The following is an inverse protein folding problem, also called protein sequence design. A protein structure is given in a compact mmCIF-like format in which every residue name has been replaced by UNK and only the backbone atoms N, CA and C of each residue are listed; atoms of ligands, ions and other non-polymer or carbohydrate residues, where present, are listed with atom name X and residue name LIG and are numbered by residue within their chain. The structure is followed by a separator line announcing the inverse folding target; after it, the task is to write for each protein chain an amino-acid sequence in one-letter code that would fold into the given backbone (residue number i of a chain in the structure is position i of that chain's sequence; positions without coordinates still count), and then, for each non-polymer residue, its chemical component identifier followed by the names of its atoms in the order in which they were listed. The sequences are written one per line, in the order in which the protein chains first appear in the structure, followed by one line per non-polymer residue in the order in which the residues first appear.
data_IF_286648194681
#
_entry.id   IF_286648194681
#
_cell.length_a   1.000
_cell.length_b   1.000
_cell.length_c   1.000
_cell.angle_alpha   90.00
_cell.angle_beta   90.00
_cell.angle_gamma   90.00
#
_symmetry.space_group_name_H-M   'P 1'
#
loop_
_entity.id
_entity.type
_entity.pdbx_description
1 polymer ?
#
# COMPACT_ATOMS: atom_id res chain seq x y z
N UNK A 1 20.14 -12.17 -12.58
CA UNK A 1 19.90 -13.52 -11.98
C UNK A 1 20.36 -13.38 -10.10
N UNK A 2 19.26 -14.29 -9.68
CA UNK A 2 19.68 -14.39 -8.13
C UNK A 2 21.24 -15.28 -7.88
N UNK A 3 22.08 -15.17 -6.91
CA UNK A 3 23.37 -15.97 -6.81
C UNK A 3 22.87 -16.99 -5.53
N UNK A 4 23.79 -18.12 -5.75
CA UNK A 4 23.68 -18.71 -4.30
C UNK A 4 23.77 -18.42 -2.88
N UNK A 5 24.24 -17.33 -3.02
CA UNK A 5 24.66 -16.80 -1.88
C UNK A 5 23.41 -15.80 -1.42
N UNK A 6 23.05 -15.18 -2.24
CA UNK A 6 21.81 -14.53 -2.19
C UNK A 6 20.38 -15.13 -1.66
N UNK A 7 20.51 -16.43 -2.18
CA UNK A 7 19.46 -17.24 -2.03
C UNK A 7 19.28 -17.63 -0.56
N UNK A 8 21.33 -18.02 -0.27
CA UNK A 8 20.86 -18.41 1.08
C UNK A 8 20.13 -17.37 2.15
N UNK A 9 21.28 -16.08 2.09
CA UNK A 9 20.80 -15.27 2.81
C UNK A 9 19.33 -15.06 3.29
N UNK A 10 18.14 -15.36 1.43
CA UNK A 10 16.74 -14.91 1.41
C UNK A 10 16.33 -16.19 2.41
N UNK A 11 17.25 -17.55 2.63
CA UNK A 11 16.47 -17.92 3.41
C UNK A 11 16.37 -18.30 4.79
N UNK A 12 17.69 -17.70 5.01
CA UNK A 12 17.95 -17.64 6.90
C UNK A 12 17.22 -16.39 7.12
N UNK A 13 16.97 -14.63 6.28
CA UNK A 13 16.33 -13.96 6.63
C UNK A 13 14.52 -14.60 6.83
N UNK A 14 14.20 -15.35 6.20
CA UNK A 14 12.90 -15.81 5.61
C UNK A 14 12.39 -16.31 7.07
N UNK A 15 13.01 -17.45 7.64
CA UNK A 15 13.30 -18.09 9.12
C UNK A 15 12.61 -17.26 10.12
N UNK A 16 13.83 -16.14 10.10
CA UNK A 16 13.68 -14.69 10.94
C UNK A 16 12.28 -14.30 10.86
N UNK A 17 11.32 -14.17 9.60
CA UNK A 17 10.39 -13.05 9.06
C UNK A 17 9.59 -13.79 10.38
N UNK A 18 8.88 -12.39 11.34
CA UNK A 18 7.74 -12.72 11.92
C UNK A 18 6.32 -12.46 11.35
N UNK A 19 6.55 -12.58 9.93
CA UNK A 19 5.59 -12.38 8.77
C UNK A 19 4.32 -13.24 9.23
N UNK A 20 2.93 -12.88 9.26
CA UNK A 20 1.25 -13.72 9.73
C UNK A 20 1.84 -15.00 8.38
N UNK A 21 1.47 -15.87 9.41
CA UNK A 21 1.66 -17.62 8.67
C UNK A 21 0.08 -17.74 8.90
N UNK A 22 -1.30 -17.54 9.00
CA UNK A 22 -2.04 -17.39 9.32
C UNK A 22 -3.02 -17.12 8.18
N UNK A 23 -3.97 -17.53 7.38
CA UNK A 23 -4.82 -16.81 5.90
C UNK A 23 -5.16 -15.88 6.54
N UNK A 24 -6.17 -15.56 7.87
CA UNK A 24 -6.69 -14.29 8.17
C UNK A 24 -5.16 -13.26 8.54
N UNK A 25 -3.89 -13.71 9.08
CA UNK A 25 -3.00 -12.78 9.88
C UNK A 25 -2.53 -11.95 8.04
N UNK A 26 -2.50 -12.78 7.02
CA UNK A 26 -2.39 -12.81 5.81
C UNK A 26 -2.87 -11.41 5.16
N UNK A 27 -4.31 -11.64 5.38
CA UNK A 27 -5.61 -11.03 4.86
C UNK A 27 -5.64 -9.58 5.46
N UNK A 28 -5.21 -9.68 7.14
CA UNK A 28 -5.25 -8.69 7.64
C UNK A 28 -3.76 -7.85 7.65
N UNK A 29 -2.50 -8.69 6.90
CA UNK A 29 -1.80 -7.88 6.58
C UNK A 29 -1.47 -6.89 5.25
N UNK A 30 -2.31 -8.14 4.27
CA UNK A 30 -2.61 -7.16 2.63
C UNK A 30 -3.53 -5.83 3.00
N UNK A 31 -4.47 -6.21 4.44
CA UNK A 31 -5.27 -4.65 4.73
C UNK A 31 -4.19 -3.62 4.79
N UNK A 32 -3.11 -4.30 5.53
CA UNK A 32 -2.17 -2.86 6.16
C UNK A 32 -1.33 -2.07 4.64
N UNK A 33 -1.54 -3.03 3.76
CA UNK A 33 -1.12 -2.09 2.34
C UNK A 33 -2.33 -1.02 2.07
N UNK A 34 -3.79 -1.64 2.17
CA UNK A 34 -4.62 -0.36 1.75
C UNK A 34 -5.32 0.58 3.17
N UNK A 35 -4.34 0.11 4.27
CA UNK A 35 -4.24 1.06 5.67
C UNK A 35 -3.46 1.81 5.20
N UNK A 36 -2.43 1.93 4.82
CA UNK A 36 -1.16 2.94 4.50
C UNK A 36 -1.35 3.72 2.98
N UNK A 37 -2.34 3.36 2.26
CA UNK A 37 -2.63 3.71 0.81
C UNK A 37 -1.25 3.85 -0.23
N UNK A 38 -0.30 3.97 0.27
CA UNK A 38 1.02 4.22 -0.39
C UNK A 38 1.31 2.35 -1.37
N UNK A 39 0.94 1.77 -0.67
CA UNK A 39 1.10 0.10 -1.53
C UNK A 39 -0.18 -0.43 -1.72
N UNK A 40 -1.05 0.15 -2.13
CA UNK A 40 -2.06 -0.12 -2.96
C UNK A 40 -1.51 -0.50 -4.30
N UNK A 41 -1.80 -1.68 -4.92
CA UNK A 41 -1.45 -1.85 -6.38
C UNK A 41 -2.03 -0.59 -7.59
N UNK A 42 -0.99 -0.02 -8.46
CA UNK A 42 -1.97 0.67 -9.10
C UNK A 42 -3.03 0.56 -10.09
N UNK A 43 -2.92 -1.19 -10.55
CA UNK A 43 -4.73 -1.22 -11.34
C UNK A 43 -5.72 -1.35 -10.24
N UNK A 44 -5.41 -0.93 -9.05
CA UNK A 44 -7.06 -0.97 -8.31
C UNK A 44 -7.78 0.01 -8.14
N UNK A 45 -7.31 1.28 -9.53
CA UNK A 45 -8.10 2.47 -9.57
C UNK A 45 -8.86 2.36 -11.10
N UNK A 46 -9.99 3.20 -10.80
CA UNK A 46 -10.45 3.00 -12.29
C UNK A 46 -9.85 4.04 -12.93
N UNK A 47 -9.26 3.68 -14.78
CA UNK A 47 -8.95 4.17 -15.65
C UNK A 47 -7.37 4.24 -15.73
N UNK A 48 -6.62 3.47 -15.05
CA UNK A 48 -5.29 3.60 -14.49
C UNK A 48 -4.46 2.57 -15.29
N UNK A 49 -5.43 1.50 -15.77
CA UNK A 49 -5.31 0.37 -16.78
C UNK A 49 -5.12 1.40 -18.44
N UNK A 50 -6.44 1.77 -18.68
CA UNK A 50 -6.07 2.40 -19.37
C UNK A 50 -5.15 3.51 -19.72
N UNK A 51 -4.52 4.61 -18.74
CA UNK A 51 -3.13 5.22 -18.81
C UNK A 51 -2.12 4.51 -18.71
N UNK A 52 -2.32 3.63 -18.40
CA UNK A 52 -0.67 2.34 -18.64
C UNK A 52 -0.95 2.06 -20.38
N UNK A 53 -2.14 1.55 -20.43
CA UNK A 53 -2.01 1.10 -21.84
C UNK A 53 -1.44 2.32 -22.87
N UNK A 54 -2.38 3.52 -22.94
CA UNK A 54 -1.88 4.80 -23.53
C UNK A 54 -0.35 5.31 -23.57
N UNK A 55 -0.02 5.17 -22.44
CA UNK A 55 2.00 5.69 -21.91
C UNK A 55 2.15 4.22 -22.57
N UNK A 56 2.62 3.13 -22.68
CA UNK A 56 2.68 1.59 -23.30
C UNK A 56 2.49 1.86 -24.94
N UNK A 57 1.30 2.49 -25.49
CA UNK A 57 1.48 2.53 -26.97
C UNK A 57 2.82 3.88 -27.40
N UNK A 58 2.68 4.67 -26.66
CA UNK A 58 3.53 5.95 -26.48
C UNK A 58 4.77 5.54 -26.47
N UNK A 59 5.34 4.86 -25.87
CA UNK A 59 6.73 4.40 -25.66
C UNK A 59 6.84 3.40 -26.34
N UNK A 60 5.97 2.35 -26.95
CA UNK A 60 6.61 1.00 -27.68
C UNK A 60 6.97 1.86 -29.55
N UNK A 61 5.62 2.81 -29.40
CA UNK A 61 5.08 3.13 -30.63
C UNK A 61 4.97 2.56 -31.83
N UNK A 62 5.52 2.17 -33.22
CA UNK A 62 5.12 1.06 -34.02
C UNK A 62 5.71 -0.41 -33.44
N UNK A 63 5.79 -0.32 -32.51
CA UNK A 63 6.34 -1.70 -32.51
C UNK A 63 6.00 -2.44 -31.39
N UNK A 64 4.69 -3.55 -31.99
CA UNK A 64 4.34 -4.09 -31.10
C UNK A 64 4.86 -5.36 -30.24
N UNK A 65 5.69 -5.47 -30.65
CA UNK A 65 6.48 -6.52 -29.84
C UNK A 65 7.17 -6.40 -28.77
N UNK A 66 7.39 -4.77 -28.62
CA UNK A 66 8.24 -3.85 -27.07
C UNK A 66 6.86 -3.44 -26.33
N UNK A 67 5.75 -3.82 -26.60
CA UNK A 67 4.49 -3.49 -26.12
C UNK A 67 4.79 -3.93 -24.30
N UNK A 68 4.79 -5.04 -24.06
CA UNK A 68 4.56 -5.51 -22.90
C UNK A 68 5.78 -4.66 -22.20
N UNK A 69 6.97 -4.41 -22.49
CA UNK A 69 8.42 -3.71 -22.18
C UNK A 69 8.00 -2.54 -21.30
N UNK A 70 7.24 -1.60 -22.86
CA UNK A 70 6.52 -0.38 -22.25
C UNK A 70 5.90 -0.20 -21.38
N UNK A 71 4.73 -1.38 -21.23
CA UNK A 71 3.81 -1.20 -20.16
C UNK A 71 4.75 -1.34 -18.74
N UNK A 72 5.86 -2.20 -18.71
CA UNK A 72 6.55 -2.39 -17.71
C UNK A 72 7.06 -0.78 -17.09
N UNK A 73 7.91 -0.14 -18.16
CA UNK A 73 7.82 1.09 -18.04
C UNK A 73 6.60 2.16 -17.40
N UNK A 74 5.46 2.57 -18.27
CA UNK A 74 4.72 3.27 -18.24
C UNK A 74 3.76 2.88 -15.99
N UNK A 75 4.19 1.82 -16.04
CA UNK A 75 3.25 1.12 -14.57
C UNK A 75 4.50 1.79 -13.70
N UNK A 76 5.77 1.99 -14.13
CA UNK A 76 6.95 2.13 -12.60
C UNK A 76 6.68 3.84 -12.63
N UNK A 77 6.77 4.43 -14.03
CA UNK A 77 6.13 5.77 -13.98
C UNK A 77 5.26 6.81 -13.65
N UNK A 78 4.23 5.65 -13.92
CA UNK A 78 2.43 6.36 -12.78
C UNK A 78 2.84 6.01 -11.45
N UNK A 79 3.52 4.97 -11.15
CA UNK A 79 3.60 5.19 -9.59
C UNK A 79 4.74 6.06 -9.06
N UNK A 80 5.84 6.45 -9.79
CA UNK A 80 6.72 7.48 -9.40
C UNK A 80 5.83 8.86 -9.33
N UNK A 81 4.59 9.25 -10.48
CA UNK A 81 3.74 10.50 -10.28
C UNK A 81 2.89 10.28 -9.38
N UNK A 82 2.27 9.04 -8.88
CA UNK A 82 1.81 9.48 -7.49
C UNK A 82 2.27 9.39 -6.48
N UNK A 83 3.36 8.54 -6.02
CA UNK A 83 4.19 9.38 -5.22
C UNK A 83 4.43 10.54 -4.92
N UNK A 84 4.68 11.27 -5.93
CA UNK A 84 5.27 12.89 -5.68
C UNK A 84 3.86 13.91 -5.67
N UNK A 85 2.90 12.64 -6.39
CA UNK A 85 1.86 14.07 -6.30
C UNK A 85 1.12 13.69 -4.49
N UNK A 86 1.37 12.72 -3.99
CA UNK A 86 1.50 12.22 -2.71
C UNK A 86 2.30 13.22 -1.52
N UNK A 87 3.52 13.37 -2.07
CA UNK A 87 4.43 14.07 -1.39
C UNK A 87 3.98 15.70 -1.55
N UNK A 88 3.12 16.06 -2.47
CA UNK A 88 3.03 17.49 -3.01
C UNK A 88 1.96 17.79 -1.90
N UNK A 89 0.84 17.04 -2.08
CA UNK A 89 -0.67 17.05 -1.34
C UNK A 89 -0.07 16.79 0.36
N UNK A 90 0.68 16.30 0.66
CA UNK A 90 1.11 16.68 2.31
C UNK A 90 1.94 17.10 2.83
N UNK A 91 2.56 18.08 1.89
CA UNK A 91 3.16 19.25 2.01
C UNK A 91 2.54 20.26 2.16
N UNK A 92 1.36 20.52 1.18
CA UNK A 92 0.42 21.60 1.42
C UNK A 92 -0.17 21.19 3.13
N UNK A 93 -0.16 20.17 3.54
CA UNK A 93 -0.73 20.76 5.27
C UNK A 93 -0.28 20.87 5.83
N UNK A 94 -0.02 21.98 6.81
CA UNK A 94 0.32 22.45 7.68
C UNK A 94 0.70 21.50 8.37
N UNK A 95 1.84 21.85 8.88
CA UNK A 95 3.09 20.57 9.60
C UNK A 95 2.45 21.35 11.48
N UNK A 96 1.69 22.15 11.55
CA UNK A 96 0.80 22.27 12.41
C UNK A 96 -0.63 22.53 12.66
N UNK A 97 -1.30 21.55 13.40
CA UNK A 97 -2.42 21.26 13.77
C UNK A 97 -2.33 21.71 15.20
N UNK A 98 -2.92 22.54 16.00
CA UNK A 98 -2.79 22.19 17.51
C UNK A 98 -3.57 21.66 17.78
N UNK A 99 -4.67 20.68 16.63
CA UNK A 99 -4.96 19.29 16.72
C UNK A 99 -5.58 18.90 15.62
N UNK A 100 -5.02 17.13 15.62
CA UNK A 100 -5.56 16.89 14.38
C UNK A 100 -7.06 15.87 14.83
N UNK A 101 -7.85 16.32 14.19
CA UNK A 101 -9.71 15.68 14.38
C UNK A 101 -8.94 14.42 13.80
N UNK A 102 -9.04 13.21 15.07
CA UNK A 102 -8.88 12.38 14.76
C UNK A 102 -10.62 11.42 15.19
N UNK A 103 -11.18 10.29 14.34
CA UNK A 103 -11.88 9.33 14.46
C UNK A 103 -11.37 8.34 15.16
N UNK A 104 -11.85 8.30 16.62
CA UNK A 104 -11.67 7.46 17.73
C UNK A 104 -12.81 6.63 17.82
N UNK A 105 -12.71 4.81 18.28
CA UNK A 105 -13.79 4.27 19.22
C UNK A 105 -14.37 5.75 20.23
N UNK A 106 -15.57 5.51 20.40
CA UNK A 106 -16.03 5.78 21.58
C UNK A 106 -16.13 5.16 22.83
N UNK A 107 -16.38 6.12 23.83
CA UNK A 107 -16.09 5.66 25.13
C UNK A 107 -17.61 4.82 25.25
N UNK A 108 -18.06 4.75 25.00
CA UNK A 108 -19.66 3.80 24.56
C UNK A 108 -18.88 2.49 24.10
N UNK A 109 -19.17 2.62 22.52
CA UNK A 109 -18.32 1.64 22.19
C UNK A 109 -17.25 0.76 22.73
N UNK A 110 -16.23 1.05 23.41
CA UNK A 110 -15.31 0.58 24.51
C UNK A 110 -16.10 -0.31 25.24
N UNK A 111 -17.00 0.27 26.49
CA UNK A 111 -18.17 -0.65 26.73
C UNK A 111 -18.51 -1.81 26.25
N UNK A 112 -18.87 -1.55 25.12
CA UNK A 112 -19.57 -2.93 24.00
C UNK A 112 -18.51 -3.83 23.91
N UNK A 113 -17.39 -3.39 23.71
CA UNK A 113 -16.19 -4.01 22.87
C UNK A 113 -15.61 -4.67 24.39
N UNK A 114 -15.71 -4.59 25.68
CA UNK A 114 -15.28 -5.23 26.65
C UNK A 114 -16.27 -6.14 27.08
N UNK A 115 -17.54 -5.88 27.02
CA UNK A 115 -18.55 -6.58 27.58
C UNK A 115 -18.62 -7.97 26.78
N UNK A 116 -18.61 -8.30 25.47
CA UNK A 116 -18.25 -8.96 24.62
C UNK A 116 -17.25 -9.40 24.96
N UNK A 117 -15.53 -9.31 25.11
CA UNK A 117 -14.48 -9.59 25.83
C UNK A 117 -14.85 -10.09 26.74
N UNK A 118 -15.40 -10.03 27.44
CA UNK A 118 -15.55 -10.57 28.97
C UNK A 118 -16.80 -11.65 29.18
N UNK A 119 -17.51 -11.94 28.07
CA UNK A 119 -18.86 -12.91 28.15
C UNK A 119 -18.02 -13.73 27.24
N UNK A 120 -17.15 -13.31 25.82
CA UNK A 120 -16.47 -14.61 25.13
C UNK A 120 -15.57 -15.50 26.18
N UNK A 121 -14.87 -14.99 27.26
CA UNK A 121 -14.37 -15.84 27.96
C UNK A 121 -15.09 -17.01 28.86
N UNK A 122 -16.65 -16.79 28.91
CA UNK A 122 -17.44 -17.65 29.79
C UNK A 122 -17.67 -18.90 28.69
N UNK A 123 -17.55 -18.85 27.69
CA UNK A 123 -17.98 -19.59 26.60
C UNK A 123 -19.36 -20.54 26.51
N UNK A 124 -19.66 -19.94 27.57
CA UNK A 124 -21.65 -20.09 27.63
C UNK A 124 -22.49 -18.71 27.94
N UNK A 125 -22.35 -17.85 27.23
CA UNK A 125 -22.78 -16.24 27.39
C UNK A 125 -24.08 -15.90 26.27
N UNK A 126 -25.11 -15.42 26.80
CA UNK A 126 -26.43 -15.58 26.34
C UNK A 126 -26.30 -13.65 26.25
N UNK A 127 -27.56 -13.42 24.77
CA UNK A 127 -27.50 -12.58 24.19
C UNK A 127 -28.17 -11.58 25.60
N UNK A 128 -29.49 -12.18 26.39
CA UNK A 128 -29.88 -11.57 27.53
C UNK A 128 -28.50 -11.19 28.85
N UNK A 129 -27.62 -12.04 28.97
CA UNK A 129 -26.34 -12.02 30.06
C UNK A 129 -25.29 -10.54 29.42
N UNK A 130 -25.95 -10.07 27.85
CA UNK A 130 -24.99 -9.20 27.36
C UNK A 130 -25.40 -7.88 27.76
N UNK A 131 -26.93 -7.94 27.40
CA UNK A 131 -28.12 -6.97 27.89
C UNK A 131 -27.82 -6.48 29.32
N UNK A 132 -28.13 -7.18 30.03
CA UNK A 132 -28.03 -6.98 31.34
C UNK A 132 -26.48 -6.53 31.85
N UNK A 133 -25.63 -6.76 31.08
CA UNK A 133 -24.25 -6.06 31.71
C UNK A 133 -24.04 -4.93 30.64
N UNK A 134 -24.48 -4.69 29.79
CA UNK A 134 -24.39 -3.59 29.27
C UNK A 134 -25.18 -2.29 30.20
N UNK A 135 -26.28 -2.51 30.53
CA UNK A 135 -27.27 -2.17 31.49
C UNK A 135 -26.73 -1.51 32.69
N UNK A 136 -25.71 -2.59 33.05
CA UNK A 136 -24.96 -2.01 34.51
C UNK A 136 -23.94 -1.35 34.19
N UNK A 137 -23.23 -1.24 33.21
CA UNK A 137 -22.09 -0.26 32.61
C UNK A 137 -22.73 1.13 32.29
N UNK A 138 -23.85 0.95 32.17
CA UNK A 138 -24.52 2.40 31.57
C UNK A 138 -24.18 2.55 29.83
N UNK A 139 -24.24 1.65 29.34
CA UNK A 139 -23.98 1.45 27.81
C UNK A 139 -24.76 1.96 26.79
N UNK A 140 -25.40 2.58 26.32
CA UNK A 140 -26.54 3.50 25.74
C UNK A 140 -26.42 2.85 23.87
N UNK A 141 -27.08 2.59 23.41
CA UNK A 141 -27.29 1.50 22.02
C UNK A 141 -27.64 2.72 21.11
N UNK A 142 -27.85 3.73 21.66
CA UNK A 142 -27.77 5.20 20.57
C UNK A 142 -26.64 6.11 20.31
N UNK A 143 -25.99 5.62 21.08
CA UNK A 143 -24.99 6.70 21.10
C UNK A 143 -23.85 6.00 20.04
N UNK A 144 -22.98 7.31 19.21
CA UNK A 144 -22.60 6.82 18.30
C UNK A 144 -20.96 5.86 19.01
N UNK A 145 -21.06 4.64 17.45
CA UNK A 145 -19.58 4.12 17.67
C UNK A 145 -18.35 5.22 17.60
N UNK A 146 -18.40 5.77 17.11
CA UNK A 146 -17.23 6.84 16.77
C UNK A 146 -17.19 8.42 16.92
N UNK A 147 -16.29 8.95 17.44
CA UNK A 147 -16.59 10.48 18.05
C UNK A 147 -14.98 11.08 17.45
N UNK A 148 -14.96 12.49 17.23
CA UNK A 148 -14.33 12.65 16.57
C UNK A 148 -13.24 13.61 17.82
N UNK A 149 -12.07 13.29 18.31
CA UNK A 149 -11.74 13.62 19.14
C UNK A 149 -10.65 14.65 18.71
N UNK A 150 -9.94 15.88 19.79
CA UNK A 150 -8.49 16.47 19.46
C UNK A 150 -7.29 15.61 19.36
N UNK A 151 -6.59 15.28 18.69
CA UNK A 151 -5.36 14.94 18.58
C UNK A 151 -4.31 15.21 18.99
N UNK A 152 -3.95 15.63 20.52
CA UNK A 152 -2.75 15.82 20.64
C UNK A 152 -1.75 15.62 20.06
N UNK A 153 -1.44 14.29 19.25
CA UNK A 153 -0.10 13.62 18.58
C UNK A 153 0.04 14.69 17.07
N UNK A 154 1.18 15.48 17.30
CA UNK A 154 1.34 15.69 15.38
C UNK A 154 1.10 14.34 14.65
N UNK A 155 0.88 14.90 13.79
CA UNK A 155 0.30 13.49 12.25
C UNK A 155 1.60 12.53 12.74
N UNK A 156 2.26 11.84 12.67
CA UNK A 156 3.22 10.45 12.85
C UNK A 156 4.18 11.26 11.85
N UNK A 157 4.99 11.71 11.87
CA UNK A 157 5.83 11.88 11.39
C UNK A 157 6.26 10.87 10.08
N UNK A 158 5.54 10.92 9.06
CA UNK A 158 5.66 10.34 7.84
C UNK A 158 7.04 10.74 7.65
N UNK A 159 8.33 10.71 8.00
CA UNK A 159 9.34 11.10 7.85
C UNK A 159 9.65 10.88 5.96
N UNK A 160 10.09 11.64 5.78
CA UNK A 160 10.33 12.13 4.08
C UNK A 160 11.07 10.66 3.83
N UNK A 161 11.92 9.79 4.77
CA UNK A 161 12.29 8.53 4.63
C UNK A 161 11.09 7.24 3.87
N UNK A 162 10.01 8.12 4.61
CA UNK A 162 8.91 6.14 4.11
C UNK A 162 8.80 6.68 2.48
N UNK A 163 8.48 8.16 2.02
CA UNK A 163 8.70 8.09 0.64
C UNK A 163 9.82 8.00 -0.08
N UNK A 164 11.11 8.21 0.35
CA UNK A 164 11.84 7.60 -0.09
C UNK A 164 12.52 6.28 -0.58
N UNK A 165 11.85 5.18 0.18
CA UNK A 165 11.49 4.04 0.12
C UNK A 165 11.03 3.67 -1.47
N UNK A 166 9.98 4.10 -1.30
CA UNK A 166 8.87 3.83 -2.29
C UNK A 166 9.36 4.60 -3.14
N UNK A 167 9.97 5.90 -3.36
CA UNK A 167 10.46 6.60 -4.91
C UNK A 167 11.86 5.97 -5.28
N UNK A 168 12.51 5.38 -4.43
CA UNK A 168 13.89 4.56 -4.31
C UNK A 168 13.71 3.34 -5.27
N UNK A 169 12.36 2.67 -5.04
CA UNK A 169 11.74 1.49 -5.65
C UNK A 169 11.64 1.50 -7.04
N UNK A 170 10.72 2.92 -7.33
CA UNK A 170 10.06 2.96 -8.31
C UNK A 170 11.11 3.53 -9.72
N UNK A 171 11.73 4.43 -9.21
CA UNK A 171 13.25 5.04 -9.75
C UNK A 171 13.87 3.78 -10.76
N UNK A 172 13.91 2.75 -9.44
CA UNK A 172 15.04 1.02 -9.41
C UNK A 172 13.78 0.34 -10.82
N UNK A 173 12.89 0.31 -10.70
CA UNK A 173 12.13 0.04 -11.59
C UNK A 173 11.79 0.32 -12.59
N UNK A 174 11.40 1.33 -13.11
CA UNK A 174 11.78 2.33 -13.80
C UNK A 174 12.96 2.17 -14.83
N UNK A 175 13.95 2.12 -13.92
CA UNK A 175 15.44 1.60 -14.34
C UNK A 175 15.99 0.76 -15.03
N UNK A 176 15.13 -0.34 -14.78
CA UNK A 176 15.58 -2.20 -15.00
C UNK A 176 14.79 -2.22 -16.56
N UNK A 177 13.64 -1.39 -15.94
CA UNK A 177 12.29 -1.32 -17.52
C UNK A 177 13.17 -0.89 -18.29
N UNK A 178 13.71 0.25 -18.75
CA UNK A 178 14.37 1.31 -19.37
C UNK A 178 15.27 -0.08 -20.31
N UNK A 179 15.90 -0.17 -19.03
CA UNK A 179 16.75 -1.14 -19.74
C UNK A 179 16.98 -2.03 -20.13
N UNK A 180 15.62 -3.57 -19.62
CA UNK A 180 15.19 -4.22 -21.07
C UNK A 180 14.40 -3.86 -21.88
N UNK A 181 13.48 -3.29 -22.34
CA UNK A 181 13.26 -2.22 -23.14
C UNK A 181 14.22 -1.74 -24.14
N UNK A 182 15.31 -1.30 -23.94
CA UNK A 182 16.78 -0.78 -24.58
C UNK A 182 17.43 -1.90 -25.21
N UNK A 183 17.79 -3.11 -24.34
CA UNK A 183 17.83 -4.31 -24.89
C UNK A 183 17.05 -4.81 -26.09
N UNK A 184 16.20 -5.48 -25.86
CA UNK A 184 15.31 -5.47 -26.77
C UNK A 184 14.94 -4.72 -27.82
N UNK A 185 15.29 -3.24 -28.00
CA UNK A 185 15.25 -2.97 -28.83
C UNK A 185 16.19 -2.76 -29.62
N UNK A 186 17.46 -2.96 -29.22
CA UNK A 186 18.92 -3.10 -29.90
C UNK A 186 18.92 -4.20 -30.58
N UNK A 187 18.87 -5.17 -29.74
CA UNK A 187 18.24 -7.00 -30.52
C UNK A 187 17.88 -6.99 -31.67
N UNK A 188 16.56 -5.94 -31.64
CA UNK A 188 15.74 -6.45 -32.71
C UNK A 188 15.79 -5.47 -34.05
N UNK A 189 17.10 -4.82 -33.90
CA UNK A 189 17.62 -3.79 -35.02
C UNK A 189 18.85 -4.72 -35.66
N UNK A 190 18.59 -5.26 -36.54
CA UNK A 190 20.32 -5.99 -37.19
C UNK A 190 20.59 -4.97 -37.69
N UNK A 191 21.93 -4.66 -37.70
CA UNK A 191 22.85 -4.23 -38.68
C UNK A 191 22.44 -3.24 -39.45
N UNK A 192 22.53 -1.88 -39.85
CA UNK A 192 22.11 -1.41 -40.72
C UNK A 192 23.62 -0.75 -41.29
N UNK A 193 24.80 -1.73 -40.86
CA UNK A 193 25.83 -0.58 -41.01
C UNK A 193 26.91 -1.69 -42.70
N UNK A 194 26.44 -2.24 -43.19
CA UNK A 194 26.78 -2.43 -44.84
C UNK A 194 25.68 -2.57 -45.73
N UNK A 195 25.84 -1.37 -46.27
CA UNK A 195 24.87 -0.72 -47.49
C UNK A 195 25.92 0.56 -47.82
N UNK A 196 26.74 0.79 -47.83
CA UNK A 196 27.46 1.15 -48.37
C UNK A 196 28.63 1.27 -49.96
N UNK A 197 27.88 0.82 -50.63
CA UNK A 197 28.62 0.61 -52.09
C UNK A 197 28.89 2.08 -52.49
#
# INVERSE_FOLDING_TARGET
MTNSRQRNANRANATRSTGPRTALGKATASLNARRHGLAARLRSEPGVDDEIDRLARAIAGARSDLLDLARRIAEADLELRRIWRARQLLAKVPRTPRFLPRMVESPNSKLFMWAVRRLNRRKEASMDDLAQLLGKVGWDPDAPVRIMVPSKKPLPDWDASAFERYERRALSRRKFAIRDFDAARLEAEPDRSVAED
#
